data_IF_925793554151
#
_entry.id   IF_925793554151
#
_cell.length_a   1.000
_cell.length_b   1.000
_cell.length_c   1.000
_cell.angle_alpha   90.00
_cell.angle_beta   90.00
_cell.angle_gamma   90.00
#
_symmetry.space_group_name_H-M   'P 1'
#
loop_
_entity.id
_entity.type
_entity.pdbx_description
1 polymer ?
#
# COMPACT_ATOMS: atom_id res chain seq x y z
N UNK A 1 5.13 14.14 3.75
CA UNK A 1 5.64 14.27 5.08
C UNK A 1 6.73 14.86 5.47
N UNK A 2 7.00 15.71 6.53
CA UNK A 2 8.56 16.15 7.28
C UNK A 2 9.15 16.05 8.00
N UNK A 3 9.74 14.68 8.63
CA UNK A 3 10.34 14.34 9.87
C UNK A 3 11.21 15.05 10.54
N UNK A 4 11.39 16.02 11.55
CA UNK A 4 12.68 16.25 11.89
C UNK A 4 13.82 15.37 12.20
N UNK A 5 15.11 16.25 12.42
CA UNK A 5 16.38 15.22 12.61
C UNK A 5 15.86 14.75 13.62
N UNK A 6 15.88 15.36 14.92
CA UNK A 6 15.39 14.88 16.57
C UNK A 6 14.43 14.19 16.12
N UNK A 7 13.28 13.62 15.51
CA UNK A 7 12.44 12.50 15.69
C UNK A 7 13.05 11.57 14.80
N UNK A 8 14.02 11.74 13.91
CA UNK A 8 14.24 10.13 12.78
C UNK A 8 15.72 9.95 14.08
N UNK A 9 16.16 10.76 15.00
CA UNK A 9 17.32 10.49 15.58
C UNK A 9 16.47 9.28 16.80
N UNK A 10 15.42 9.49 17.50
CA UNK A 10 14.75 9.12 18.17
C UNK A 10 13.95 7.81 17.79
N UNK A 11 14.21 8.05 16.21
CA UNK A 11 13.16 6.46 15.83
C UNK A 11 14.10 5.58 15.84
N UNK A 12 15.40 6.44 15.52
CA UNK A 12 16.42 4.66 15.21
C UNK A 12 17.18 4.44 16.53
N UNK A 13 17.07 5.28 17.89
CA UNK A 13 17.42 4.87 19.03
C UNK A 13 16.31 3.64 19.53
N UNK A 14 15.04 4.02 19.67
CA UNK A 14 13.85 3.53 20.05
C UNK A 14 13.40 2.58 18.99
N UNK A 15 13.40 2.20 18.18
CA UNK A 15 13.37 1.15 16.87
C UNK A 15 13.07 -0.57 17.15
N UNK A 16 13.51 -0.87 18.51
CA UNK A 16 12.84 -2.16 18.69
C UNK A 16 11.92 -1.77 20.38
N UNK A 17 11.86 -1.09 20.60
CA UNK A 17 11.06 -0.24 21.95
C UNK A 17 9.54 -0.92 21.81
N UNK A 18 8.66 -0.67 22.49
CA UNK A 18 7.37 -0.81 23.09
C UNK A 18 6.60 0.37 22.71
N UNK A 19 6.02 0.17 21.84
CA UNK A 19 5.59 1.69 21.07
C UNK A 19 4.28 2.28 22.07
N UNK A 20 3.63 1.39 23.10
CA UNK A 20 2.45 2.13 23.65
C UNK A 20 3.20 2.98 25.01
N UNK A 21 3.97 2.37 25.57
CA UNK A 21 5.11 2.95 26.37
C UNK A 21 6.11 3.66 26.46
N UNK A 22 6.59 4.24 24.82
CA UNK A 22 7.13 5.50 24.37
C UNK A 22 5.73 6.56 23.96
N UNK A 23 4.85 6.16 23.52
CA UNK A 23 2.94 7.25 23.84
C UNK A 23 3.02 7.73 24.48
N UNK A 24 3.31 7.16 25.72
CA UNK A 24 3.09 7.82 27.45
C UNK A 24 4.40 8.68 27.69
N UNK A 25 5.81 8.40 27.10
CA UNK A 25 6.27 9.00 27.80
C UNK A 25 7.09 10.47 26.42
N UNK A 26 5.79 11.03 25.94
CA UNK A 26 5.60 11.82 25.20
C UNK A 26 6.05 13.50 25.46
N UNK A 27 5.52 13.68 27.40
CA UNK A 27 6.60 15.09 28.02
C UNK A 27 7.86 14.73 27.99
N UNK A 28 8.33 13.88 27.99
CA UNK A 28 9.91 13.42 28.33
C UNK A 28 10.63 14.25 27.00
N UNK A 29 10.04 13.65 26.02
CA UNK A 29 10.75 14.98 24.75
C UNK A 29 10.08 15.61 23.69
N UNK A 30 10.05 16.96 24.57
CA UNK A 30 9.09 18.02 23.95
C UNK A 30 9.49 18.43 22.56
N UNK A 31 11.05 18.02 21.81
CA UNK A 31 11.51 18.18 20.71
C UNK A 31 11.39 17.30 19.58
N UNK A 32 10.80 16.31 20.38
CA UNK A 32 10.54 14.94 19.28
C UNK A 32 9.25 14.86 19.02
N UNK A 33 8.03 14.76 17.24
CA UNK A 33 7.36 14.61 16.57
C UNK A 33 6.89 13.02 17.38
N UNK A 34 6.39 12.65 18.89
CA UNK A 34 6.04 11.40 19.64
C UNK A 34 5.16 10.61 18.48
N UNK A 35 4.55 11.09 18.32
CA UNK A 35 3.01 10.47 17.07
C UNK A 35 4.00 10.46 15.42
N UNK A 36 4.75 10.88 14.93
CA UNK A 36 5.08 10.79 13.98
C UNK A 36 6.07 9.65 14.09
N UNK A 37 6.77 9.60 15.62
CA UNK A 37 8.10 8.56 15.92
C UNK A 37 7.48 7.00 16.35
N UNK A 38 6.37 7.13 17.06
CA UNK A 38 5.59 5.79 17.26
C UNK A 38 5.01 5.02 15.97
N UNK A 39 4.21 5.39 15.11
CA UNK A 39 3.76 5.37 14.06
C UNK A 39 5.12 4.98 13.40
N UNK A 40 5.82 5.21 13.02
CA UNK A 40 7.64 4.79 12.02
C UNK A 40 7.96 3.66 12.90
N UNK A 41 7.81 4.09 13.69
CA UNK A 41 8.31 2.46 14.69
C UNK A 41 7.90 1.01 14.51
N UNK A 42 6.79 1.54 15.23
CA UNK A 42 5.18 0.49 14.65
C UNK A 42 5.55 0.09 13.55
N UNK A 43 5.26 0.93 12.47
CA UNK A 43 5.42 0.20 10.99
C UNK A 43 6.42 -0.76 11.12
N UNK A 44 7.71 -0.08 11.04
CA UNK A 44 9.18 -1.39 11.17
C UNK A 44 8.55 -2.18 11.52
N UNK A 45 8.46 -2.28 12.89
CA UNK A 45 8.33 -3.63 13.49
C UNK A 45 7.32 -4.81 13.33
N UNK A 46 6.14 -4.08 12.52
CA UNK A 46 5.28 -4.78 11.61
C UNK A 46 5.95 -5.48 10.38
N UNK A 47 6.75 -4.79 9.56
CA UNK A 47 7.53 -4.78 8.81
C UNK A 47 8.54 -5.30 8.61
N UNK A 48 9.56 -6.06 9.75
CA UNK A 48 10.17 -6.80 10.22
C UNK A 48 9.44 -8.26 9.69
N UNK A 49 8.17 -8.12 10.44
CA UNK A 49 7.28 -10.00 10.22
C UNK A 49 6.77 -9.92 8.81
N UNK A 50 6.14 -8.81 7.57
CA UNK A 50 5.17 -8.55 7.14
C UNK A 50 5.74 -8.69 6.05
N UNK A 51 7.04 -8.01 5.86
CA UNK A 51 7.77 -7.08 4.45
C UNK A 51 9.44 -7.23 4.61
N UNK A 52 9.70 -8.37 5.03
CA UNK A 52 11.33 -8.75 5.27
C UNK A 52 12.28 -8.15 4.49
N UNK A 53 12.02 -7.86 3.44
CA UNK A 53 12.78 -6.93 2.31
C UNK A 53 12.68 -6.11 1.95
N UNK A 54 11.80 -5.11 3.18
CA UNK A 54 11.65 -3.47 3.05
C UNK A 54 12.63 -3.29 4.38
N UNK A 55 12.52 -4.42 5.61
CA UNK A 55 13.37 -3.91 6.74
C UNK A 55 14.33 -3.23 6.65
N UNK A 56 15.55 -3.90 6.15
CA UNK A 56 17.18 -3.71 5.97
C UNK A 56 16.91 -2.05 5.10
N UNK A 57 16.08 -1.14 4.26
CA UNK A 57 15.96 -0.04 4.00
C UNK A 57 15.30 1.35 4.96
N UNK A 58 16.40 1.60 5.80
CA UNK A 58 16.22 2.47 7.23
C UNK A 58 14.95 3.86 6.99
N UNK A 59 15.17 3.99 5.08
CA UNK A 59 14.67 5.32 4.91
C UNK A 59 13.28 5.46 4.46
N UNK A 60 13.19 3.70 4.51
CA UNK A 60 11.52 3.65 4.45
C UNK A 60 10.21 4.41 5.43
N UNK A 61 9.19 4.99 5.06
CA UNK A 61 8.04 5.62 5.80
C UNK A 61 7.12 4.39 5.81
N UNK A 62 5.98 4.58 6.71
CA UNK A 62 5.33 3.79 6.78
C UNK A 62 3.71 4.34 7.32
N UNK A 63 2.62 3.66 6.74
CA UNK A 63 1.29 4.59 7.48
C UNK A 63 0.96 3.81 8.87
N UNK A 64 -0.03 4.73 9.13
CA UNK A 64 -0.76 4.16 10.46
C UNK A 64 -1.31 2.94 10.13
N UNK A 65 -1.05 2.36 11.52
CA UNK A 65 -1.59 0.76 12.19
C UNK A 65 -2.24 0.30 11.06
N UNK A 66 -3.52 0.83 11.04
CA UNK A 66 -4.42 0.47 10.12
C UNK A 66 -4.06 -0.39 8.99
N UNK A 67 -3.56 0.72 8.15
CA UNK A 67 -2.74 0.21 6.82
C UNK A 67 -2.17 -0.66 6.44
N UNK A 68 -0.99 -0.88 7.63
CA UNK A 68 -0.21 -1.89 7.58
C UNK A 68 -0.72 -3.13 8.09
N UNK A 69 -2.03 -3.22 8.74
CA UNK A 69 -2.43 -4.20 8.88
C UNK A 69 -3.13 -5.07 7.41
N UNK A 70 -3.63 -4.15 6.87
CA UNK A 70 -4.86 -4.36 5.90
C UNK A 70 -3.98 -4.66 4.52
N UNK A 71 -2.78 -4.16 4.60
CA UNK A 71 -1.84 -4.45 3.65
C UNK A 71 -1.28 -5.63 3.25
N UNK A 72 -0.92 -6.55 1.91
CA UNK A 72 -1.10 -7.41 1.46
C UNK A 72 0.75 -7.83 2.54
N UNK A 73 1.29 -9.36 2.98
CA UNK A 73 2.14 -9.66 3.59
C UNK A 73 3.71 -9.90 2.06
N UNK A 74 4.55 -9.59 1.98
CA UNK A 74 5.73 -10.01 0.87
C UNK A 74 5.39 -11.13 0.35
N UNK A 75 4.91 -12.76 1.08
CA UNK A 75 5.13 -13.38 0.42
C UNK A 75 3.30 -13.59 -0.65
N UNK A 76 2.86 -13.14 -0.23
CA UNK A 76 0.98 -13.14 -0.75
C UNK A 76 1.82 -12.34 -1.63
N UNK A 77 2.24 -10.87 -1.80
CA UNK A 77 2.50 -9.92 -2.76
C UNK A 77 3.50 -10.65 -3.71
N UNK A 78 4.53 -11.43 -3.79
CA UNK A 78 5.44 -12.46 -4.73
C UNK A 78 4.39 -13.40 -5.25
N UNK A 79 3.46 -14.27 -4.74
CA UNK A 79 2.62 -15.24 -5.26
C UNK A 79 1.62 -14.22 -6.40
N UNK A 80 0.97 -13.08 -5.78
CA UNK A 80 0.92 -12.26 -6.89
C UNK A 80 0.91 -11.99 -8.40
N UNK A 81 2.61 -11.19 -7.69
CA UNK A 81 3.84 -11.22 -8.83
C UNK A 81 3.78 -12.46 -10.02
N UNK A 82 4.14 -13.28 -9.09
CA UNK A 82 4.01 -14.51 -9.64
C UNK A 82 3.05 -15.31 -11.06
N UNK A 83 1.85 -14.55 -11.19
CA UNK A 83 0.83 -15.01 -11.89
C UNK A 83 0.56 -13.49 -12.55
N UNK A 84 1.27 -12.64 -12.56
CA UNK A 84 1.65 -11.51 -14.06
C UNK A 84 2.65 -10.72 -14.37
N UNK A 85 2.50 -10.85 -15.58
CA UNK A 85 3.58 -9.87 -16.21
C UNK A 85 3.18 -9.46 -17.89
N UNK A 86 4.13 -8.75 -18.05
CA UNK A 86 3.57 -7.97 -19.60
C UNK A 86 4.59 -6.72 -19.67
N UNK A 87 4.50 -5.91 -20.08
CA UNK A 87 4.96 -4.32 -20.24
C UNK A 87 4.11 -3.56 -19.99
N UNK A 88 2.75 -3.66 -19.87
CA UNK A 88 2.26 -2.64 -18.85
C UNK A 88 0.86 -3.19 -17.80
N UNK A 89 1.03 -2.04 -16.28
CA UNK A 89 0.46 -2.67 -15.63
C UNK A 89 -0.09 -1.45 -14.82
N UNK A 90 -1.39 -1.80 -14.44
CA UNK A 90 -1.86 -0.61 -13.33
C UNK A 90 -2.76 -1.52 -12.24
N UNK A 91 -2.32 -0.91 -10.82
CA UNK A 91 -3.07 -1.11 -9.86
C UNK A 91 -3.85 0.16 -9.27
N UNK A 92 -5.18 0.02 -9.37
CA UNK A 92 -6.14 0.93 -9.42
C UNK A 92 -6.51 0.98 -7.70
N UNK A 93 -6.22 0.28 -6.87
CA UNK A 93 -5.74 0.29 -5.58
C UNK A 93 -5.39 0.51 -4.36
N UNK A 94 -3.97 1.12 -4.61
CA UNK A 94 -2.88 1.14 -4.77
C UNK A 94 -2.54 0.63 -3.20
N UNK A 95 -3.27 1.39 -2.20
CA UNK A 95 -3.15 1.77 -0.37
C UNK A 95 -1.71 1.55 -0.32
N UNK A 96 -1.34 1.03 0.63
CA UNK A 96 0.56 1.07 1.04
C UNK A 96 1.80 1.04 0.02
N UNK A 97 0.80 0.59 -1.52
CA UNK A 97 1.47 -0.18 -2.65
C UNK A 97 2.20 -1.34 -2.42
N UNK A 98 1.94 -2.10 -1.40
CA UNK A 98 2.90 -3.51 -1.34
C UNK A 98 2.62 -3.87 -2.55
N UNK A 99 1.37 -4.86 -3.09
CA UNK A 99 1.16 -5.37 -4.37
C UNK A 99 1.40 -4.39 -5.53
N UNK A 100 1.90 -3.38 -5.67
CA UNK A 100 2.12 -2.96 -6.73
C UNK A 100 3.63 -2.49 -6.77
N UNK A 101 4.44 -2.57 -5.54
CA UNK A 101 5.57 -2.63 -5.69
C UNK A 101 6.55 -3.84 -6.02
N UNK A 102 5.29 -5.29 -5.60
CA UNK A 102 5.76 -6.50 -6.19
C UNK A 102 5.59 -7.30 -7.62
N UNK A 103 4.48 -6.30 -7.89
CA UNK A 103 4.23 -6.94 -9.01
C UNK A 103 4.58 -6.33 -10.25
N UNK A 104 4.73 -4.49 -10.24
CA UNK A 104 4.99 -3.98 -11.02
C UNK A 104 6.91 -4.72 -11.39
N UNK A 105 7.56 -5.19 -10.70
CA UNK A 105 8.85 -5.47 -11.27
C UNK A 105 9.14 -6.26 -12.31
N UNK A 106 7.65 -6.89 -13.04
CA UNK A 106 7.92 -7.93 -14.40
C UNK A 106 6.98 -7.21 -15.33
N UNK A 107 7.08 -5.53 -14.84
CA UNK A 107 6.69 -4.51 -16.05
C UNK A 107 7.46 -3.71 -16.19
N UNK A 108 7.49 -2.84 -17.35
CA UNK A 108 8.33 -1.81 -17.94
C UNK A 108 7.75 -0.62 -17.70
N UNK A 109 6.38 -0.64 -17.24
CA UNK A 109 5.72 0.46 -16.86
C UNK A 109 4.50 0.17 -16.16
N UNK A 110 4.81 0.85 -14.70
CA UNK A 110 3.30 0.86 -13.88
C UNK A 110 2.59 2.10 -13.13
N UNK A 111 1.50 1.95 -13.27
CA UNK A 111 0.62 2.73 -12.40
C UNK A 111 0.31 2.57 -11.12
N UNK A 112 0.33 3.33 -9.92
CA UNK A 112 -0.04 3.01 -9.03
C UNK A 112 -1.25 4.19 -8.37
N UNK A 113 -2.33 4.00 -8.70
CA UNK A 113 -3.72 4.91 -8.36
C UNK A 113 -4.09 4.86 -7.13
N UNK A 114 -4.19 6.03 -5.99
CA UNK A 114 -4.63 5.43 -4.63
C UNK A 114 -5.50 7.09 -4.67
N UNK A 115 -6.69 6.74 -4.08
CA UNK A 115 -7.34 8.70 -3.83
C UNK A 115 -6.59 9.22 -2.50
N UNK A 116 -6.37 8.38 -1.45
CA UNK A 116 -5.93 9.02 -0.38
C UNK A 116 -4.37 9.88 -0.56
N UNK A 117 -4.29 10.93 -0.24
CA UNK A 117 -2.98 12.01 -0.66
C UNK A 117 -1.69 11.34 0.15
N UNK A 118 -2.03 11.00 1.37
CA UNK A 118 -1.04 10.67 2.17
C UNK A 118 -0.36 9.75 2.01
N UNK A 119 -1.39 8.18 1.12
CA UNK A 119 -0.18 6.83 0.87
C UNK A 119 0.28 7.60 -0.38
N UNK A 120 -0.05 8.10 -1.47
CA UNK A 120 0.16 8.73 -2.32
C UNK A 120 1.50 9.26 -2.10
N UNK A 121 1.99 10.50 -0.95
CA UNK A 121 2.97 10.75 -0.37
C UNK A 121 3.94 9.59 0.03
N UNK A 122 3.76 8.86 0.50
CA UNK A 122 4.54 7.32 1.19
C UNK A 122 5.11 6.77 -0.14
N UNK A 123 4.38 6.38 -0.97
CA UNK A 123 4.24 5.68 -2.73
C UNK A 123 5.82 6.58 -3.03
N UNK A 124 5.24 8.06 -3.09
CA UNK A 124 6.34 8.64 -4.00
C UNK A 124 7.53 8.78 -2.85
N UNK A 125 7.93 8.91 -1.65
CA UNK A 125 9.07 8.91 -1.07
C UNK A 125 9.14 7.45 -0.61
N UNK A 126 8.56 6.29 -1.13
CA UNK A 126 9.24 4.76 -0.80
C UNK A 126 9.53 4.16 -2.14
N UNK A 127 9.52 4.51 -3.05
CA UNK A 127 9.35 3.65 -4.65
C UNK A 127 10.71 4.14 -5.04
N UNK A 128 10.84 5.17 -5.02
CA UNK A 128 12.73 5.86 -5.46
C UNK A 128 13.57 4.84 -4.71
N UNK A 129 13.11 4.48 -3.16
CA UNK A 129 14.44 4.06 -2.66
C UNK A 129 14.12 2.32 -2.50
N UNK A 130 13.64 1.96 -2.88
CA UNK A 130 13.11 0.71 -3.66
C UNK A 130 13.38 0.35 -5.08
N UNK A 131 13.91 1.03 -5.49
CA UNK A 131 14.20 0.78 -7.34
C UNK A 131 13.31 0.81 -8.16
N UNK A 132 12.20 1.17 -7.72
CA UNK A 132 10.89 1.41 -8.43
C UNK A 132 10.45 2.26 -9.50
N UNK A 133 11.58 3.39 -9.75
CA UNK A 133 10.75 4.45 -10.87
C UNK A 133 10.57 4.47 -11.67
N UNK A 134 9.98 3.39 -12.28
CA UNK A 134 9.48 2.97 -13.36
C UNK A 134 7.75 3.25 -12.91
N UNK A 135 7.71 3.31 -11.71
CA UNK A 135 6.31 3.61 -11.39
C UNK A 135 5.33 4.77 -11.42
N UNK A 136 4.80 5.16 -12.05
CA UNK A 136 3.88 6.46 -11.97
C UNK A 136 3.03 6.27 -10.86
N UNK A 137 2.43 7.78 -9.99
CA UNK A 137 2.05 7.50 -9.33
C UNK A 137 0.72 9.09 -9.63
N UNK A 138 -0.60 8.41 -9.13
CA UNK A 138 -1.74 8.68 -9.69
C UNK A 138 -2.42 9.09 -8.63
N UNK A 139 -2.82 10.17 -7.54
CA UNK A 139 -3.98 10.30 -6.47
C UNK A 139 -5.11 11.00 -6.95
N UNK A 140 -5.78 9.68 -7.31
CA UNK A 140 -6.93 9.95 -8.19
C UNK A 140 -7.68 8.99 -7.53
N UNK A 141 -9.05 8.38 -7.62
CA UNK A 141 -10.34 8.05 -7.53
C UNK A 141 -9.63 6.53 -8.78
N UNK A 142 -9.74 5.46 -8.49
CA UNK A 142 -9.57 4.09 -9.31
C UNK A 142 -9.87 4.26 -10.81
N UNK A 143 -12.00 4.40 -10.06
CA UNK A 143 -12.71 3.85 -11.22
C UNK A 143 -12.72 5.23 -11.96
N UNK A 144 -12.80 6.40 -11.91
CA UNK A 144 -12.51 7.51 -12.50
C UNK A 144 -11.07 7.56 -13.29
N UNK A 145 -10.09 7.04 -12.76
CA UNK A 145 -8.81 6.66 -13.49
C UNK A 145 -8.77 5.88 -14.60
N UNK A 146 -10.05 4.65 -14.43
CA UNK A 146 -10.14 3.27 -15.07
C UNK A 146 -10.48 4.13 -16.90
N UNK A 147 -11.44 5.13 -16.48
CA UNK A 147 -12.60 5.18 -17.63
C UNK A 147 -11.33 5.81 -18.56
N UNK A 148 -10.61 7.10 -18.17
CA UNK A 148 -9.78 7.66 -18.75
C UNK A 148 -8.21 6.76 -19.55
N UNK A 149 -7.93 5.78 -18.69
CA UNK A 149 -6.31 5.27 -18.64
C UNK A 149 -6.66 4.82 -20.36
N UNK A 150 -5.51 4.20 -21.01
CA UNK A 150 -5.20 3.65 -22.06
C UNK A 150 -5.26 1.85 -21.69
N UNK A 151 -5.55 1.50 -22.41
CA UNK A 151 -5.26 -0.18 -22.16
C UNK A 151 -3.71 -0.32 -21.64
N UNK A 152 -3.99 -1.85 -20.90
CA UNK A 152 -2.88 -2.30 -20.45
C UNK A 152 -2.79 -3.63 -20.16
N UNK A 153 -1.23 -4.22 -20.21
CA UNK A 153 -1.27 -5.64 -19.95
C UNK A 153 -2.33 -6.65 -19.30
N UNK A 154 -2.08 -5.71 -17.89
CA UNK A 154 -2.56 -6.48 -16.44
C UNK A 154 -3.11 -5.24 -15.51
N UNK A 155 -4.19 -5.43 -14.92
CA UNK A 155 -5.07 -4.89 -14.05
C UNK A 155 -4.99 -5.77 -13.20
N UNK A 156 -4.62 -4.78 -11.66
CA UNK A 156 -5.16 -4.87 -10.14
C UNK A 156 -6.14 -4.27 -9.54
N UNK A 157 -7.09 -4.96 -8.75
CA UNK A 157 -7.65 -4.38 -7.90
C UNK A 157 -8.37 -4.92 -6.51
N UNK A 158 -7.83 -4.45 -5.21
CA UNK A 158 -7.80 -5.05 -3.87
C UNK A 158 -9.35 -4.05 -3.47
N UNK A 159 -10.49 -4.02 -4.10
CA UNK A 159 -11.64 -3.57 -3.12
C UNK A 159 -11.96 -3.65 -2.09
N UNK A 160 -12.43 -2.61 -1.36
CA UNK A 160 -12.36 -2.28 -0.13
C UNK A 160 -14.49 -3.03 0.09
N UNK A 161 -14.02 -3.85 0.87
CA UNK A 161 -15.68 -4.01 1.50
C UNK A 161 -16.14 -3.22 2.24
N UNK A 162 -17.91 -3.06 1.86
CA UNK A 162 -18.50 -1.81 2.50
C UNK A 162 -18.79 -2.43 3.79
N UNK A 163 -18.35 -2.30 4.78
CA UNK A 163 -18.99 -2.57 6.23
C UNK A 163 -20.21 -1.44 6.73
N UNK A 164 -21.27 -1.86 5.60
CA UNK A 164 -22.53 -0.97 5.77
C UNK A 164 -23.27 -1.35 7.15
N UNK A 165 -23.16 -1.90 7.74
CA UNK A 165 -23.33 -3.26 8.97
C UNK A 165 -22.64 -4.25 9.57
N UNK A 166 -21.97 -4.35 9.59
CA UNK A 166 -21.16 -5.23 11.01
C UNK A 166 -21.36 -6.86 10.50
N UNK A 167 -21.70 -6.95 9.15
CA UNK A 167 -22.18 -8.55 9.01
C UNK A 167 -21.27 -9.22 7.91
N UNK A 168 -20.54 -10.39 7.86
CA UNK A 168 -19.74 -10.55 7.08
C UNK A 168 -20.49 -10.87 5.65
N UNK A 169 -20.58 -10.06 4.72
CA UNK A 169 -20.74 -10.15 3.60
C UNK A 169 -19.88 -10.26 2.85
N UNK A 170 -20.15 -11.37 1.75
CA UNK A 170 -19.21 -11.89 1.14
C UNK A 170 -19.17 -12.14 -0.78
N UNK A 171 -20.14 -11.04 -0.69
CA UNK A 171 -20.96 -10.75 -2.11
C UNK A 171 -20.00 -9.63 -3.03
N UNK A 172 -18.78 -10.12 -4.09
CA UNK A 172 -18.39 -9.16 -4.68
C UNK A 172 -19.14 -7.64 -5.09
N UNK A 173 -20.65 -7.65 -4.82
CA UNK A 173 -20.98 -6.63 -5.13
C UNK A 173 -21.49 -5.44 -3.74
N UNK A 174 -20.80 -6.07 -2.70
CA UNK A 174 -20.98 -5.45 -1.66
C UNK A 174 -19.35 -4.43 -1.35
N UNK A 175 -18.73 -4.62 -2.49
CA UNK A 175 -17.07 -4.26 -2.25
C UNK A 175 -17.24 -2.87 -3.19
N UNK A 176 -16.45 -2.01 -2.60
CA UNK A 176 -15.93 -0.57 -3.40
C UNK A 176 -14.51 -0.49 -4.06
N UNK A 177 -14.60 -0.50 -5.44
CA UNK A 177 -15.78 -0.10 -5.66
C UNK A 177 -16.52 -1.49 -6.16
N UNK A 178 -17.91 -1.13 -6.80
CA UNK A 178 -18.68 -2.88 -7.31
C UNK A 178 -17.93 -3.40 -8.62
N UNK A 179 -17.03 -4.11 -8.22
CA UNK A 179 -16.56 -5.10 -9.80
C UNK A 179 -17.45 -5.38 -10.42
N UNK A 180 -18.80 -5.94 -9.90
CA UNK A 180 -20.00 -6.38 -11.50
C UNK A 180 -20.59 -5.30 -11.90
N UNK A 181 -20.27 -4.64 -11.58
CA UNK A 181 -20.61 -2.81 -12.30
C UNK A 181 -19.35 -2.80 -13.20
N UNK A 182 -18.01 -2.67 -12.90
CA UNK A 182 -16.71 -2.53 -13.52
C UNK A 182 -16.42 -3.78 -14.69
N UNK A 183 -16.69 -4.84 -14.78
CA UNK A 183 -16.64 -5.40 -15.60
C UNK A 183 -16.07 -5.39 -16.48
N UNK A 184 -17.46 -4.68 -17.42
CA UNK A 184 -17.52 -4.37 -19.02
C UNK A 184 -16.18 -3.75 -19.34
N UNK A 185 -15.71 -2.57 -18.54
CA UNK A 185 -14.36 -1.58 -18.48
C UNK A 185 -13.17 -2.32 -18.10
N UNK A 186 -13.34 -2.99 -17.16
CA UNK A 186 -12.02 -3.83 -16.78
C UNK A 186 -11.78 -4.72 -17.90
N UNK A 187 -12.44 -5.08 -18.47
CA UNK A 187 -11.82 -6.57 -19.66
C UNK A 187 -11.96 -5.21 -20.70
N UNK A 188 -12.43 -4.30 -21.09
CA UNK A 188 -12.07 -3.75 -22.49
C UNK A 188 -10.77 -2.82 -22.01
N UNK A 189 -10.40 -2.58 -20.92
CA UNK A 189 -8.92 -2.09 -20.56
C UNK A 189 -8.03 -3.04 -20.10
N UNK A 190 -8.14 -4.15 -20.29
CA UNK A 190 -6.61 -4.83 -19.73
C UNK A 190 -7.14 -6.31 -20.52
N UNK A 191 -5.98 -7.13 -20.75
CA UNK A 191 -6.04 -8.28 -21.14
C UNK A 191 -5.81 -9.53 -20.23
N UNK A 192 -5.46 -9.13 -18.89
CA UNK A 192 -5.65 -9.60 -17.57
C UNK A 192 -6.10 -8.83 -16.43
N UNK A 193 -6.93 -9.30 -15.98
CA UNK A 193 -7.51 -8.75 -14.13
C UNK A 193 -7.42 -9.43 -13.60
N UNK A 194 -6.91 -9.25 -12.21
CA UNK A 194 -6.45 -9.62 -11.45
C UNK A 194 -7.36 -8.69 -9.87
N UNK A 195 -8.03 -9.89 -9.51
CA UNK A 195 -9.16 -9.31 -8.70
C UNK A 195 -8.82 -9.71 -6.82
N UNK A 196 -8.37 -8.99 -5.98
CA UNK A 196 -8.20 -9.74 -4.52
C UNK A 196 -9.35 -9.35 -3.97
N UNK A 197 -10.17 -10.49 -3.38
CA UNK A 197 -11.59 -10.60 -3.34
C UNK A 197 -11.79 -11.37 -1.98
N UNK A 198 -11.47 -10.65 -0.55
CA UNK A 198 -11.44 -11.09 0.77
C UNK A 198 -9.68 -11.61 1.24
N UNK A 199 -9.89 -11.88 2.75
CA UNK A 199 -8.23 -12.22 3.07
C UNK A 199 -8.22 -13.55 2.95
N UNK A 200 -6.93 -13.66 1.88
CA UNK A 200 -6.97 -14.98 1.96
C UNK A 200 -6.28 -15.36 3.32
N UNK A 201 -7.18 -16.51 4.23
CA UNK A 201 -6.83 -17.27 5.44
C UNK A 201 -6.23 -18.04 4.73
N UNK A 202 -4.24 -18.32 5.01
CA UNK A 202 -3.49 -19.32 4.63
C UNK A 202 -3.23 -19.71 6.11
#
# INVERSE_FOLDING_TARGET
MEISTKTLHFIEEHREDDTRTLALQSKKYPDVDMAAAVTQIAGRQVAARKIPSWYPVSALWYPPHLSMEQCSSEATALYKASLLEGDTFADLTGGFGIDCSFISRNFKQADYVERQSGLCELALHNFPLLGLGHIRIHNRDGVSYLQEMLPVDCLFLDPARRDGHGGKTVAISDCEPDVTVLEPLLVDKAKKVMLKIGRAHV
#
